data_IF_109475394456
#
_entry.id   IF_109475394456
#
_cell.length_a   1.000
_cell.length_b   1.000
_cell.length_c   1.000
_cell.angle_alpha   90.00
_cell.angle_beta   90.00
_cell.angle_gamma   90.00
#
_symmetry.space_group_name_H-M   'P 1'
#
loop_
_entity.id
_entity.type
_entity.pdbx_description
1 polymer ?
#
# COMPACT_ATOMS: atom_id res chain seq x y z
N UNK A 1 9.60 -17.75 -27.55
CA UNK A 1 9.30 -17.19 -26.14
C UNK A 1 9.52 -17.72 -25.07
N UNK A 2 10.42 -17.47 -24.22
CA UNK A 2 10.94 -18.16 -22.89
C UNK A 2 10.26 -16.95 -22.04
N UNK A 3 8.88 -17.52 -20.62
CA UNK A 3 9.03 -16.12 -19.97
C UNK A 3 10.14 -15.58 -19.22
N UNK A 4 10.27 -14.42 -18.86
CA UNK A 4 11.22 -13.90 -17.95
C UNK A 4 11.35 -14.39 -16.56
N UNK A 5 11.45 -15.45 -16.48
CA UNK A 5 11.32 -15.77 -14.67
C UNK A 5 12.26 -15.21 -14.15
N UNK A 6 12.37 -14.39 -13.02
CA UNK A 6 13.46 -13.73 -12.67
C UNK A 6 13.83 -15.04 -11.37
N UNK A 7 14.68 -15.70 -12.04
CA UNK A 7 15.44 -16.49 -11.51
C UNK A 7 16.49 -15.87 -10.54
N UNK A 8 16.57 -14.85 -9.91
CA UNK A 8 17.53 -14.34 -9.00
C UNK A 8 17.04 -14.31 -7.51
N UNK A 9 17.33 -15.11 -6.97
CA UNK A 9 17.49 -15.01 -5.75
C UNK A 9 16.58 -15.12 -4.52
N UNK A 10 15.75 -15.43 -4.38
CA UNK A 10 15.32 -15.31 -2.61
C UNK A 10 14.58 -13.75 -2.16
N UNK A 11 14.36 -13.07 -2.88
CA UNK A 11 13.70 -11.33 -2.86
C UNK A 11 12.92 -11.50 -3.70
N UNK A 12 11.89 -11.19 -2.92
CA UNK A 12 9.99 -10.37 -3.03
C UNK A 12 9.92 -9.07 -3.63
N UNK A 13 9.36 -8.93 -4.63
CA UNK A 13 9.10 -7.80 -4.81
C UNK A 13 7.74 -7.43 -5.55
N UNK A 14 7.65 -6.41 -4.50
CA UNK A 14 6.07 -6.12 -4.68
C UNK A 14 5.59 -4.69 -4.47
N UNK A 15 4.60 -3.90 -4.89
CA UNK A 15 4.47 -2.45 -4.67
C UNK A 15 2.84 -2.73 -3.40
N UNK A 16 3.48 -1.31 -2.75
CA UNK A 16 2.73 -1.30 -1.53
C UNK A 16 1.53 0.05 -1.65
N UNK A 17 0.81 0.07 -1.46
CA UNK A 17 0.54 1.69 -1.64
C UNK A 17 0.36 2.32 -0.17
N UNK A 18 1.09 3.37 0.32
CA UNK A 18 1.24 3.90 2.21
C UNK A 18 0.07 4.32 2.35
N UNK A 19 -1.13 4.56 1.80
CA UNK A 19 -2.32 5.33 1.78
C UNK A 19 -2.40 6.75 1.52
N UNK A 20 -2.86 7.62 2.30
CA UNK A 20 -2.87 8.96 1.79
C UNK A 20 -2.45 9.22 2.91
N UNK A 21 -1.01 10.19 2.88
CA UNK A 21 -0.37 10.47 4.01
C UNK A 21 0.27 11.59 4.11
N UNK A 22 -0.02 12.16 5.41
CA UNK A 22 0.07 13.83 5.78
C UNK A 22 1.59 14.20 5.85
N UNK A 23 2.08 14.36 4.16
CA UNK A 23 3.64 14.60 4.40
C UNK A 23 3.48 16.04 2.83
N UNK A 24 4.69 16.51 3.19
CA UNK A 24 4.91 17.75 2.13
C UNK A 24 4.17 16.94 0.40
N UNK A 25 4.54 16.55 0.02
CA UNK A 25 3.78 15.69 -1.16
C UNK A 25 2.27 15.80 -1.24
N UNK A 26 1.79 15.65 0.07
CA UNK A 26 -0.12 15.78 0.06
C UNK A 26 -0.70 16.66 0.61
N UNK A 27 0.23 17.94 0.86
CA UNK A 27 0.00 18.99 1.96
C UNK A 27 -0.68 20.24 0.94
N UNK A 28 -0.78 19.93 -0.10
CA UNK A 28 -1.39 20.61 -1.40
C UNK A 28 -3.16 20.14 -1.94
N UNK A 29 -3.36 19.02 -1.09
CA UNK A 29 -4.16 18.44 -1.46
C UNK A 29 -5.07 18.22 -0.48
N UNK A 30 -4.64 18.82 0.86
CA UNK A 30 -5.70 18.85 2.04
C UNK A 30 -4.65 18.09 3.08
N UNK A 31 -6.20 17.87 3.92
CA UNK A 31 -5.66 17.36 5.52
C UNK A 31 -5.77 15.22 5.29
N UNK A 32 -4.58 14.95 4.75
CA UNK A 32 -4.27 13.77 4.77
C UNK A 32 -5.15 12.91 6.31
N UNK A 33 -5.33 11.96 6.42
CA UNK A 33 -6.29 10.88 7.68
C UNK A 33 -5.26 9.99 8.08
N UNK A 34 -3.90 9.83 7.91
CA UNK A 34 -2.79 9.01 7.80
C UNK A 34 -1.50 10.04 8.03
N UNK A 35 -1.06 10.17 9.61
CA UNK A 35 0.49 10.26 10.01
C UNK A 35 1.42 9.41 9.01
N UNK A 36 2.59 9.79 8.83
CA UNK A 36 3.68 9.13 8.36
C UNK A 36 3.80 7.83 9.42
N UNK A 37 4.24 8.04 10.36
CA UNK A 37 4.06 6.84 11.46
C UNK A 37 3.26 6.15 11.45
N UNK A 38 1.92 5.98 11.17
CA UNK A 38 0.62 4.75 11.07
C UNK A 38 1.05 4.15 9.76
N UNK A 39 1.28 5.39 8.63
CA UNK A 39 1.50 4.85 7.33
C UNK A 39 2.89 3.77 7.31
N UNK A 40 4.13 3.82 8.12
CA UNK A 40 4.76 3.22 7.78
C UNK A 40 4.61 1.94 8.93
N UNK A 41 4.13 2.17 9.93
CA UNK A 41 3.73 0.90 10.73
C UNK A 41 2.83 -0.11 9.95
N UNK A 42 1.92 0.42 9.20
CA UNK A 42 0.70 -0.25 8.13
C UNK A 42 2.05 -0.73 7.33
N UNK A 43 2.92 -0.36 6.82
CA UNK A 43 3.73 -0.94 5.67
C UNK A 43 4.49 -2.04 6.19
N UNK A 44 5.23 -1.73 7.33
CA UNK A 44 5.63 -2.55 7.79
C UNK A 44 5.28 -4.51 8.53
N UNK A 45 3.54 -3.99 8.89
CA UNK A 45 3.15 -5.25 9.03
C UNK A 45 3.05 -6.04 7.54
N UNK A 46 2.42 -5.61 6.46
CA UNK A 46 2.51 -5.31 5.05
C UNK A 46 4.15 -6.63 4.65
N UNK A 47 5.23 -5.89 5.30
CA UNK A 47 6.27 -6.31 4.81
C UNK A 47 6.50 -7.52 5.35
N UNK A 48 6.21 -7.25 6.87
CA UNK A 48 6.33 -9.10 8.06
C UNK A 48 5.59 -9.90 7.21
N UNK A 49 4.73 -9.96 6.40
CA UNK A 49 3.83 -11.08 6.03
C UNK A 49 4.46 -11.58 4.48
N UNK A 50 5.41 -10.42 3.69
CA UNK A 50 5.54 -11.16 2.89
C UNK A 50 6.09 -12.19 2.91
N UNK A 51 5.83 -13.23 1.34
CA UNK A 51 6.34 -14.51 1.15
C UNK A 51 6.97 -14.43 -0.62
N UNK A 52 8.00 -15.54 -1.21
CA UNK A 52 8.41 -15.45 -2.37
C UNK A 52 7.22 -15.26 -3.13
N UNK A 53 5.87 -15.98 -3.20
CA UNK A 53 4.88 -16.11 -3.51
C UNK A 53 4.13 -15.00 -3.61
N UNK A 54 4.40 -13.88 -3.08
CA UNK A 54 4.06 -12.43 -2.82
C UNK A 54 4.54 -11.65 -4.28
N UNK A 55 5.07 -12.10 -4.53
CA UNK A 55 5.98 -11.50 -5.74
C UNK A 55 4.91 -11.24 -7.13
N UNK A 56 5.65 -9.99 -7.53
CA UNK A 56 4.72 -9.11 -8.24
C UNK A 56 3.02 -8.52 -7.99
N UNK A 57 3.02 -8.57 -6.77
CA UNK A 57 1.23 -7.97 -6.37
C UNK A 57 1.54 -6.48 -5.44
N UNK A 58 0.47 -5.80 -5.07
CA UNK A 58 0.01 -5.26 -4.92
C UNK A 58 -0.80 -4.82 -3.69
N UNK A 59 -0.12 -4.27 -2.70
CA UNK A 59 -0.99 -4.03 -1.75
C UNK A 59 -1.75 -2.53 -1.08
N UNK A 60 -2.44 -2.70 -0.50
CA UNK A 60 -2.93 -1.98 0.37
C UNK A 60 -2.39 -1.33 1.71
N UNK A 61 -2.16 -0.49 2.37
CA UNK A 61 -2.19 -0.20 3.79
C UNK A 61 -2.71 -1.42 4.79
N UNK A 62 -3.47 -2.19 4.60
CA UNK A 62 -3.49 -3.40 5.04
C UNK A 62 -3.25 -4.61 5.29
N UNK A 63 -2.52 -4.61 4.15
CA UNK A 63 -1.75 -5.95 3.63
C UNK A 63 -3.19 -6.99 2.67
N UNK A 64 -4.32 -5.96 1.65
CA UNK A 64 -5.00 -6.43 1.07
C UNK A 64 -4.39 -6.41 -0.17
N UNK A 65 -4.11 -7.69 -0.66
CA UNK A 65 -4.16 -7.67 -2.55
C UNK A 65 -5.24 -7.13 -3.37
N UNK A 66 -4.69 -5.81 -4.11
CA UNK A 66 -5.14 -4.57 -4.78
C UNK A 66 -5.14 -5.08 -6.38
N UNK A 67 -5.96 -5.58 -6.84
CA UNK A 67 -6.20 -5.42 -8.30
C UNK A 67 -5.35 -4.67 -8.84
N UNK A 68 -4.45 -4.61 -10.29
CA UNK A 68 -3.66 -4.11 -10.71
C UNK A 68 -4.71 -3.22 -12.32
N UNK A 69 -6.14 -4.08 -12.36
CA UNK A 69 -6.47 -4.14 -13.69
C UNK A 69 -8.18 -3.29 -13.37
N UNK A 70 -8.43 -3.05 -11.87
CA UNK A 70 -9.25 -2.74 -11.60
C UNK A 70 -9.48 -1.58 -10.41
N UNK A 71 -10.39 -0.37 -10.88
CA UNK A 71 -10.74 0.88 -10.17
C UNK A 71 -11.32 0.10 -8.92
N UNK A 72 -10.97 0.93 -7.43
CA UNK A 72 -11.47 0.79 -6.48
C UNK A 72 -12.54 1.43 -6.41
N UNK A 73 -13.75 0.39 -5.86
CA UNK A 73 -15.10 0.45 -6.51
C UNK A 73 -15.58 0.97 -4.85
N UNK A 74 -14.82 0.65 -3.61
CA UNK A 74 -15.40 1.02 -2.06
C UNK A 74 -13.95 1.13 -1.96
N UNK A 75 -14.34 2.56 -1.09
CA UNK A 75 -13.24 3.48 0.07
C UNK A 75 -13.16 2.37 0.89
N UNK A 76 -11.83 2.69 1.12
CA UNK A 76 -11.37 1.63 2.93
C UNK A 76 -10.69 3.05 3.42
N UNK A 77 -11.12 3.13 4.51
CA UNK A 77 -10.28 4.32 5.72
C UNK A 77 -9.37 3.25 6.60
N UNK A 78 -8.38 3.90 6.54
CA UNK A 78 -7.34 3.46 7.20
C UNK A 78 -6.75 3.99 8.49
N UNK A 79 -7.17 5.47 8.39
CA UNK A 79 -7.00 6.70 9.56
C UNK A 79 -8.66 6.93 9.27
N UNK A 80 -8.67 7.98 10.25
CA UNK A 80 -10.14 8.62 10.64
C UNK A 80 -10.60 9.41 9.26
N UNK A 81 -11.80 8.97 9.08
CA UNK A 81 -12.40 9.80 8.36
C UNK A 81 -12.22 11.12 7.71
N UNK A 82 -12.21 11.82 6.70
CA UNK A 82 -12.03 13.53 6.95
C UNK A 82 -13.55 13.89 7.31
N UNK A 83 -14.54 12.91 7.16
CA UNK A 83 -16.43 13.50 7.58
C UNK A 83 -16.26 13.82 8.81
N UNK A 84 -15.28 12.53 9.87
CA UNK A 84 -14.92 12.51 11.34
C UNK A 84 -14.29 13.74 12.00
N UNK A 85 -13.86 14.56 11.38
CA UNK A 85 -13.05 15.69 11.82
C UNK A 85 -13.23 16.70 11.84
N UNK A 86 -14.76 17.28 12.17
CA UNK A 86 -15.79 18.52 12.19
C UNK A 86 -16.17 18.77 13.36
#
# INVERSE_FOLDING_TARGET
>A
MKPITCTLSNVCAVAAHPGWVATDATAAHGSAPLTPNESVALLIKVIDGLTINATGKFFDPGGTDLPLATGQTKEKFYGKPRSAVR
#
